data_IF_043997815689
#
_entry.id   IF_043997815689
#
_cell.length_a   1.000
_cell.length_b   1.000
_cell.length_c   1.000
_cell.angle_alpha   90.00
_cell.angle_beta   90.00
_cell.angle_gamma   90.00
#
_symmetry.space_group_name_H-M   'P 1'
#
loop_
_entity.id
_entity.type
_entity.pdbx_description
1 polymer ?
#
# COMPACT_ATOMS: atom_id res chain seq x y z
N UNK A 1 -3.86 -23.43 -11.33
CA UNK A 1 -4.91 -24.59 -12.33
C UNK A 1 -4.95 -23.17 -13.76
N UNK A 2 -4.89 -23.97 -15.04
CA UNK A 2 -5.45 -23.07 -16.25
C UNK A 2 -6.44 -23.25 -16.37
N UNK A 3 -7.77 -22.36 -16.20
CA UNK A 3 -8.95 -22.52 -16.57
C UNK A 3 -8.94 -21.83 -18.26
N UNK A 4 -9.85 -22.36 -18.86
CA UNK A 4 -10.20 -22.64 -20.58
C UNK A 4 -10.66 -20.75 -20.87
N UNK A 5 -10.79 -20.46 -21.56
CA UNK A 5 -10.99 -18.94 -22.19
C UNK A 5 -12.67 -19.35 -22.51
N UNK A 6 -13.57 -18.89 -21.86
CA UNK A 6 -14.90 -18.58 -22.16
C UNK A 6 -14.79 -17.11 -22.29
N UNK A 7 -15.81 -17.02 -23.44
CA UNK A 7 -15.97 -15.37 -23.75
C UNK A 7 -16.32 -14.34 -22.73
N UNK A 8 -17.12 -15.15 -21.70
CA UNK A 8 -17.44 -14.35 -21.07
C UNK A 8 -16.10 -13.80 -19.90
N UNK A 9 -15.37 -14.29 -19.57
CA UNK A 9 -14.21 -14.83 -19.16
C UNK A 9 -13.37 -13.42 -19.60
N UNK A 10 -13.19 -13.43 -20.86
CA UNK A 10 -11.97 -12.97 -21.91
C UNK A 10 -12.71 -11.43 -22.01
N UNK A 11 -13.87 -11.17 -21.94
CA UNK A 11 -14.64 -9.60 -22.00
C UNK A 11 -14.90 -9.13 -20.60
N UNK A 12 -14.82 -9.73 -19.83
CA UNK A 12 -14.35 -8.96 -18.23
C UNK A 12 -13.46 -9.12 -17.90
N UNK A 13 -12.24 -9.55 -18.25
CA UNK A 13 -10.84 -9.50 -18.35
C UNK A 13 -10.55 -8.21 -18.97
N UNK A 14 -11.00 -8.09 -20.21
CA UNK A 14 -10.46 -6.67 -20.78
C UNK A 14 -10.96 -5.41 -20.38
N UNK A 15 -12.21 -5.38 -19.89
CA UNK A 15 -13.19 -4.43 -19.39
C UNK A 15 -11.82 -4.18 -17.59
N UNK A 16 -11.52 -4.81 -17.03
CA UNK A 16 -10.62 -4.64 -16.01
C UNK A 16 -9.14 -4.22 -16.69
N UNK A 17 -8.65 -4.47 -17.78
CA UNK A 17 -7.09 -4.61 -18.11
C UNK A 17 -7.43 -2.73 -18.86
N UNK A 18 -8.28 -2.69 -19.46
CA UNK A 18 -8.64 -0.94 -19.69
C UNK A 18 -8.72 -0.11 -18.65
N UNK A 19 -9.68 -0.66 -17.44
CA UNK A 19 -10.57 0.09 -16.34
C UNK A 19 -8.50 0.45 -15.23
N UNK A 20 -7.84 -0.83 -15.06
CA UNK A 20 -6.69 -0.62 -14.98
C UNK A 20 -5.54 0.16 -14.94
N UNK A 21 -5.45 0.28 -16.20
CA UNK A 21 -5.00 1.01 -17.12
C UNK A 21 -5.43 2.29 -16.81
N UNK A 22 -6.42 2.83 -17.38
CA UNK A 22 -7.18 4.19 -17.13
C UNK A 22 -5.98 4.54 -15.85
N UNK A 23 -6.48 3.86 -14.67
CA UNK A 23 -6.41 4.21 -13.36
C UNK A 23 -4.94 4.53 -13.15
N UNK A 24 -3.72 3.39 -13.39
CA UNK A 24 -2.23 4.00 -13.18
C UNK A 24 -1.15 4.56 -14.24
N UNK A 25 -2.18 4.91 -15.08
CA UNK A 25 -1.70 5.90 -16.38
C UNK A 25 -2.40 7.13 -16.19
N UNK A 26 -3.57 7.17 -15.86
CA UNK A 26 -4.50 8.65 -15.72
C UNK A 26 -5.13 8.69 -17.12
N UNK A 27 -4.49 9.64 -18.05
CA UNK A 27 -5.29 9.70 -19.41
C UNK A 27 -4.74 9.01 -20.37
N UNK A 28 -5.77 8.78 -20.75
CA UNK A 28 -5.34 7.70 -22.48
C UNK A 28 -6.66 8.05 -23.65
N UNK A 29 -6.03 8.11 -25.02
CA UNK A 29 -6.69 8.20 -25.88
C UNK A 29 -7.68 6.98 -26.32
N UNK A 30 -8.45 6.62 -27.30
CA UNK A 30 -8.22 5.22 -27.60
C UNK A 30 -7.25 4.41 -28.39
N UNK A 31 -6.60 5.09 -28.89
CA UNK A 31 -5.63 4.71 -30.25
C UNK A 31 -4.86 4.14 -28.86
N UNK A 32 -4.47 4.94 -27.82
CA UNK A 32 -3.17 4.45 -26.63
C UNK A 32 -3.72 3.26 -26.23
N UNK A 33 -4.71 2.62 -26.00
CA UNK A 33 -5.46 1.95 -25.20
C UNK A 33 -5.75 0.37 -25.91
N UNK A 34 -5.56 0.82 -27.75
CA UNK A 34 -5.36 -0.59 -28.54
C UNK A 34 -3.85 -1.08 -28.54
N UNK A 35 -3.32 0.15 -28.40
CA UNK A 35 -1.42 0.24 -28.50
C UNK A 35 -1.48 -0.82 -27.43
N UNK A 36 -1.52 0.05 -26.15
CA UNK A 36 -0.86 -0.90 -24.85
C UNK A 36 -1.58 -1.90 -24.56
N UNK A 37 -3.33 -2.39 -24.96
CA UNK A 37 -3.73 -3.36 -24.51
C UNK A 37 -3.56 -4.94 -25.74
N UNK A 38 -2.99 -3.97 -26.76
CA UNK A 38 -3.34 -5.28 -28.38
C UNK A 38 -4.94 -5.73 -28.40
N UNK A 39 -5.40 -4.71 -27.68
CA UNK A 39 -7.45 -5.59 -27.76
C UNK A 39 -7.53 -4.44 -29.77
N UNK A 40 -8.74 -4.94 -30.36
CA UNK A 40 -9.21 -4.44 -31.06
C UNK A 40 -9.37 -3.20 -31.15
N UNK A 41 -9.70 -2.18 -31.66
CA UNK A 41 -10.23 -1.00 -32.00
C UNK A 41 -12.02 -1.38 -31.57
N UNK A 42 -12.66 -2.22 -32.16
CA UNK A 42 -13.96 -2.18 -31.76
C UNK A 42 -14.33 -2.37 -30.22
N UNK A 43 -13.60 -3.28 -30.03
CA UNK A 43 -13.35 -3.98 -28.31
C UNK A 43 -13.37 -2.47 -27.70
N UNK A 44 -12.07 -2.16 -27.66
CA UNK A 44 -12.22 -0.80 -27.12
C UNK A 44 -13.23 0.04 -27.31
N UNK A 45 -13.86 0.58 -28.13
CA UNK A 45 -15.01 1.29 -28.36
C UNK A 45 -15.84 0.69 -27.74
N UNK A 46 -16.22 -0.48 -27.38
CA UNK A 46 -17.32 -0.96 -26.71
C UNK A 46 -17.46 -1.07 -25.25
N UNK A 47 -16.13 -1.07 -24.63
CA UNK A 47 -15.71 -1.16 -23.32
C UNK A 47 -15.53 0.38 -22.70
N UNK A 48 -15.10 1.04 -23.34
CA UNK A 48 -15.08 2.73 -22.87
C UNK A 48 -16.32 2.96 -22.98
N UNK A 49 -17.32 2.93 -24.43
CA UNK A 49 -18.50 3.25 -24.11
C UNK A 49 -19.52 2.91 -23.27
N UNK A 50 -19.46 1.53 -22.83
CA UNK A 50 -19.96 0.72 -21.51
C UNK A 50 -19.36 1.89 -20.20
N UNK A 51 -18.15 1.94 -20.05
CA UNK A 51 -17.67 2.24 -18.70
C UNK A 51 -18.01 4.15 -18.97
N UNK A 52 -18.44 4.87 -19.66
CA UNK A 52 -18.72 6.17 -20.05
C UNK A 52 -20.14 6.16 -19.94
N UNK A 53 -20.95 5.25 -19.86
CA UNK A 53 -22.58 5.63 -20.04
C UNK A 53 -22.79 5.20 -18.37
N UNK A 54 -22.19 4.12 -17.63
CA UNK A 54 -21.60 3.66 -16.28
C UNK A 54 -21.16 5.07 -15.21
N UNK A 55 -20.53 6.08 -15.63
CA UNK A 55 -19.55 7.35 -15.56
C UNK A 55 -18.43 6.91 -14.63
N UNK A 56 -18.06 5.66 -14.73
CA UNK A 56 -16.60 5.42 -14.48
C UNK A 56 -15.83 5.48 -15.41
N UNK A 57 -15.84 6.50 -16.02
CA UNK A 57 -14.94 7.30 -17.67
C UNK A 57 -15.50 8.70 -17.81
N UNK A 58 -14.90 9.35 -17.62
CA UNK A 58 -15.05 10.69 -18.39
C UNK A 58 -14.33 10.88 -19.47
N UNK A 59 -14.69 11.42 -20.61
CA UNK A 59 -14.15 11.92 -22.03
C UNK A 59 -13.93 13.28 -21.93
N UNK A 60 -12.77 14.08 -22.30
CA UNK A 60 -12.06 15.29 -22.56
C UNK A 60 -11.67 15.50 -23.99
N UNK A 61 -12.03 16.06 -24.93
CA UNK A 61 -11.55 16.91 -26.30
C UNK A 61 -10.63 17.42 -26.09
N UNK A 62 -9.02 17.36 -26.75
CA UNK A 62 -8.32 18.62 -26.17
C UNK A 62 -7.71 18.82 -27.71
N UNK A 63 -8.29 20.38 -27.85
CA UNK A 63 -8.10 21.02 -29.25
C UNK A 63 -6.07 20.82 -29.21
N UNK A 64 -5.77 20.02 -30.75
CA UNK A 64 -4.32 19.77 -30.78
C UNK A 64 -4.08 21.16 -31.72
N UNK A 65 -3.37 21.73 -32.16
CA UNK A 65 -2.71 22.62 -32.87
C UNK A 65 -2.82 22.08 -34.42
N UNK A 66 -2.99 21.16 -34.59
CA UNK A 66 -2.86 20.19 -35.91
C UNK A 66 -4.54 20.16 -36.28
N UNK A 67 -4.26 20.30 -37.81
CA UNK A 67 -5.46 20.63 -38.68
C UNK A 67 -6.18 18.73 -38.48
N UNK A 68 -7.03 18.66 -37.36
CA UNK A 68 -7.84 17.43 -37.31
C UNK A 68 -9.30 17.39 -36.55
N UNK A 69 -9.89 16.59 -36.21
CA UNK A 69 -10.84 16.42 -34.88
C UNK A 69 -9.83 16.71 -34.07
N UNK A 70 -10.52 17.02 -32.62
CA UNK A 70 -9.96 16.91 -31.40
C UNK A 70 -9.85 15.93 -30.80
N UNK A 71 -8.49 15.58 -30.25
CA UNK A 71 -8.09 14.12 -29.81
C UNK A 71 -9.01 13.80 -28.39
N UNK A 72 -9.69 13.13 -28.01
CA UNK A 72 -10.68 12.79 -27.09
C UNK A 72 -9.62 11.23 -26.09
N UNK A 73 -9.53 12.27 -24.75
CA UNK A 73 -8.74 11.41 -24.30
C UNK A 73 -9.61 11.04 -22.98
N UNK A 74 -9.59 9.98 -22.83
CA UNK A 74 -10.30 8.84 -21.38
C UNK A 74 -9.47 9.06 -20.01
N UNK A 75 -10.11 9.62 -18.65
CA UNK A 75 -9.76 9.46 -17.24
C UNK A 75 -10.88 8.59 -16.90
N UNK A 76 -10.43 8.15 -15.35
CA UNK A 76 -11.08 7.27 -14.62
C UNK A 76 -12.15 8.62 -14.00
N UNK A 77 -13.52 8.43 -13.72
CA UNK A 77 -13.80 9.53 -12.70
C UNK A 77 -13.56 8.93 -11.24
N UNK A 78 -13.23 10.14 -10.71
CA UNK A 78 -12.70 9.70 -9.44
C UNK A 78 -13.46 9.10 -8.62
N UNK A 79 -15.06 9.97 -8.83
CA UNK A 79 -15.81 10.48 -7.79
C UNK A 79 -17.13 8.88 -8.45
N UNK A 80 -16.97 8.21 -9.27
CA UNK A 80 -17.91 7.18 -9.15
C UNK A 80 -17.77 6.23 -8.19
N UNK A 81 -16.62 6.32 -7.07
CA UNK A 81 -16.83 5.23 -6.12
C UNK A 81 -15.92 5.52 -4.95
N UNK A 82 -16.30 5.14 -3.80
CA UNK A 82 -15.45 5.48 -2.45
C UNK A 82 -15.05 4.51 -1.96
N UNK A 83 -13.48 4.17 -1.21
CA UNK A 83 -12.97 3.48 -0.62
C UNK A 83 -12.74 3.65 0.48
N UNK A 84 -12.57 2.18 1.72
CA UNK A 84 -11.69 2.73 2.65
C UNK A 84 -11.11 1.72 2.62
N UNK A 85 -9.98 2.43 3.67
CA UNK A 85 -8.90 2.02 4.07
C UNK A 85 -8.59 2.32 5.80
N UNK A 86 -8.14 1.03 6.21
CA UNK A 86 -8.00 1.14 7.91
C UNK A 86 -6.48 0.72 8.01
N UNK A 87 -5.68 1.25 8.92
CA UNK A 87 -4.28 0.93 9.36
C UNK A 87 -4.26 0.93 10.70
N UNK A 88 -4.43 -0.21 11.07
CA UNK A 88 -4.11 -0.87 12.22
C UNK A 88 -2.86 -1.12 12.99
N UNK A 89 -2.60 -0.17 13.46
CA UNK A 89 -0.73 0.32 14.18
C UNK A 89 -1.01 -0.31 15.86
N UNK A 90 -0.16 -0.74 16.43
CA UNK A 90 0.01 -0.56 17.70
C UNK A 90 -0.26 0.66 18.66
N UNK A 91 -0.38 1.79 18.20
CA UNK A 91 -0.96 3.20 19.01
C UNK A 91 -2.46 3.45 18.67
N UNK A 92 -2.47 3.35 17.88
CA UNK A 92 -4.17 3.19 17.22
C UNK A 92 -4.68 2.65 16.20
N UNK A 93 -6.11 3.25 15.56
CA UNK A 93 -6.39 2.58 14.58
C UNK A 93 -6.99 3.89 13.18
N UNK A 94 -6.00 4.17 12.54
CA UNK A 94 -6.26 5.11 11.26
C UNK A 94 -7.53 4.93 10.03
N UNK A 95 -8.85 5.54 10.19
CA UNK A 95 -9.32 4.85 8.94
C UNK A 95 -9.71 6.20 8.08
N UNK A 96 -9.56 5.76 6.69
CA UNK A 96 -9.77 6.92 5.60
C UNK A 96 -10.72 6.25 4.53
N UNK A 97 -11.56 7.67 4.37
CA UNK A 97 -12.31 7.55 2.96
C UNK A 97 -11.55 8.08 1.81
N UNK A 98 -11.62 7.33 0.67
CA UNK A 98 -10.79 7.85 -0.47
C UNK A 98 -11.65 7.81 -1.99
N UNK A 99 -11.47 8.33 -2.61
CA UNK A 99 -12.45 8.12 -4.27
C UNK A 99 -11.51 7.21 -4.85
N UNK A 100 -11.74 6.74 -5.94
CA UNK A 100 -11.10 6.15 -7.37
C UNK A 100 -9.83 6.03 -7.17
N UNK A 101 -8.90 6.83 -7.24
CA UNK A 101 -7.75 7.70 -7.03
C UNK A 101 -6.45 7.70 -5.91
N UNK A 102 -7.47 7.21 -4.53
CA UNK A 102 -7.06 6.86 -3.60
C UNK A 102 -6.59 8.24 -2.88
N UNK A 103 -7.61 9.58 -3.47
CA UNK A 103 -7.32 11.32 -2.72
C UNK A 103 -8.12 11.05 -1.32
N UNK A 104 -7.47 11.47 -0.87
CA UNK A 104 -8.16 11.07 0.82
C UNK A 104 -9.26 12.62 0.63
N UNK A 105 -10.50 12.06 1.07
CA UNK A 105 -11.73 12.47 1.86
C UNK A 105 -12.37 13.09 2.92
N UNK A 106 -12.12 11.44 4.02
CA UNK A 106 -12.15 11.98 5.52
C UNK A 106 -11.32 10.93 6.17
N UNK A 107 -10.65 11.59 6.99
CA UNK A 107 -10.33 10.69 7.80
C UNK A 107 -10.73 10.92 9.46
N UNK A 108 -10.92 9.81 10.30
CA UNK A 108 -11.03 9.08 12.06
C UNK A 108 -9.85 8.04 12.23
N UNK A 109 -9.98 8.60 13.89
CA UNK A 109 -8.69 7.79 14.67
C UNK A 109 -9.49 7.06 15.84
N UNK A 110 -9.43 5.94 16.05
CA UNK A 110 -9.11 5.30 17.12
C UNK A 110 -8.71 4.83 17.82
N UNK A 111 -9.06 4.53 19.11
CA UNK A 111 -8.06 3.32 20.03
C UNK A 111 -7.87 2.39 19.86
N UNK A 112 -6.68 1.23 19.31
CA UNK A 112 -6.49 0.18 18.99
C UNK A 112 -6.56 -0.74 20.77
N UNK A 113 -7.18 -2.14 20.62
CA UNK A 113 -6.93 -2.82 21.86
C UNK A 113 -6.19 -3.97 21.18
N UNK A 114 -4.99 -4.75 21.24
CA UNK A 114 -4.15 -5.36 20.90
C UNK A 114 -4.49 -6.83 21.30
N UNK A 115 -4.77 -6.81 23.04
CA UNK A 115 -5.54 -7.75 24.01
C UNK A 115 -7.01 -8.00 23.79
N UNK A 116 -7.22 -7.39 23.35
CA UNK A 116 -9.04 -7.47 22.55
C UNK A 116 -9.27 -7.19 21.46
N UNK A 117 -8.83 -8.27 20.50
CA UNK A 117 -9.56 -7.84 18.94
C UNK A 117 -10.68 -7.87 18.43
N UNK A 118 -11.60 -8.20 19.66
CA UNK A 118 -13.27 -8.17 19.28
C UNK A 118 -13.37 -6.36 19.49
N UNK A 119 -13.00 -5.49 20.43
CA UNK A 119 -13.10 -4.22 20.69
C UNK A 119 -12.59 -3.53 19.35
N UNK A 120 -11.11 -4.15 18.99
CA UNK A 120 -10.85 -2.94 17.74
C UNK A 120 -10.97 -3.36 16.52
N UNK A 121 -11.81 -4.83 16.76
CA UNK A 121 -12.73 -4.66 15.29
C UNK A 121 -14.29 -4.23 15.12
N UNK A 122 -15.04 -3.86 16.57
CA UNK A 122 -15.98 -3.01 16.42
C UNK A 122 -15.48 -1.67 16.17
N UNK A 123 -14.42 -1.04 17.02
CA UNK A 123 -14.18 0.06 16.79
C UNK A 123 -13.88 0.49 15.03
N UNK A 124 -12.75 -0.58 14.72
CA UNK A 124 -13.04 -0.42 12.79
C UNK A 124 -14.57 -0.11 12.40
N UNK A 125 -15.20 -1.61 12.43
CA UNK A 125 -16.66 -1.34 12.24
C UNK A 125 -17.74 0.30 12.38
N UNK A 126 -17.40 0.58 13.22
CA UNK A 126 -17.73 1.92 13.53
C UNK A 126 -17.50 3.37 13.16
N UNK A 127 -15.63 2.97 12.91
CA UNK A 127 -14.67 4.50 12.23
C UNK A 127 -15.65 4.06 10.50
N UNK A 128 -15.75 3.17 10.29
CA UNK A 128 -15.94 2.69 8.49
C UNK A 128 -17.78 3.12 8.96
N UNK A 129 -18.44 2.90 9.08
CA UNK A 129 -19.67 4.07 9.85
C UNK A 129 -19.78 5.31 9.68
N UNK A 130 -19.02 5.80 10.31
CA UNK A 130 -18.67 7.15 10.22
C UNK A 130 -18.61 7.66 9.09
N UNK A 131 -17.26 6.78 8.51
CA UNK A 131 -16.70 7.77 6.82
C UNK A 131 -17.55 7.31 5.88
N UNK A 132 -18.83 6.44 5.90
CA UNK A 132 -19.62 5.54 5.10
C UNK A 132 -20.35 7.00 5.05
N UNK A 133 -20.71 7.85 6.03
CA UNK A 133 -21.53 9.05 5.88
C UNK A 133 -21.33 10.45 4.95
N UNK A 134 -19.72 10.43 4.62
CA UNK A 134 -18.89 10.80 3.84
C UNK A 134 -18.99 10.86 2.22
N UNK A 135 -19.39 9.78 1.92
CA UNK A 135 -19.67 8.94 0.93
C UNK A 135 -20.89 8.49 0.02
N UNK A 136 -21.71 9.82 1.14
CA UNK A 136 -23.58 9.30 0.68
C UNK A 136 -23.99 9.39 -0.73
N UNK A 137 -24.40 8.66 -1.10
CA UNK A 137 -24.96 8.45 -2.88
C UNK A 137 -23.60 8.58 -3.44
N UNK A 138 -22.20 8.00 -3.17
CA UNK A 138 -21.69 7.10 -3.87
C UNK A 138 -21.48 5.92 -3.80
N UNK A 139 -21.13 4.74 -4.68
CA UNK A 139 -20.98 3.47 -4.28
C UNK A 139 -19.77 3.13 -3.73
N UNK A 140 -20.17 2.58 -2.73
CA UNK A 140 -18.75 1.90 -1.89
C UNK A 140 -18.56 0.75 -2.31
N UNK A 141 -16.83 0.81 -2.85
CA UNK A 141 -16.09 -0.86 -3.59
C UNK A 141 -15.39 -1.37 -2.18
N UNK A 142 -15.87 -1.08 -1.26
CA UNK A 142 -15.28 -1.78 -0.04
C UNK A 142 -14.17 -1.41 0.98
N UNK A 143 -13.47 -2.22 1.84
CA UNK A 143 -12.34 -1.72 2.92
C UNK A 143 -11.72 -2.44 2.98
N UNK A 144 -10.23 -2.05 3.06
CA UNK A 144 -9.00 -2.66 2.85
C UNK A 144 -8.62 -1.92 4.33
N UNK A 145 -7.64 -3.24 5.28
CA UNK A 145 -7.18 -3.24 6.21
C UNK A 145 -5.40 -3.50 5.91
N UNK A 146 -4.55 -2.31 6.36
CA UNK A 146 -3.49 -2.54 6.54
C UNK A 146 -2.81 -2.93 7.85
N UNK A 147 -2.15 -4.33 8.17
CA UNK A 147 -1.85 -4.22 9.71
C UNK A 147 -0.69 -5.21 9.56
N UNK A 148 0.43 -5.03 10.31
CA UNK A 148 1.48 -6.24 11.11
C UNK A 148 0.99 -7.62 10.62
N UNK A 149 1.36 -8.37 9.55
CA UNK A 149 0.99 -9.81 8.90
C UNK A 149 2.11 -10.78 9.17
N UNK A 150 2.24 -11.67 10.25
CA UNK A 150 3.06 -12.90 9.88
C UNK A 150 2.27 -14.07 9.22
N UNK A 151 2.27 -14.73 8.28
CA UNK A 151 1.18 -15.73 8.16
C UNK A 151 2.02 -17.09 8.02
N UNK A 152 1.42 -18.09 8.90
CA UNK A 152 1.61 -19.52 8.85
C UNK A 152 2.98 -19.95 9.92
N UNK A 153 3.42 -18.43 10.12
CA UNK A 153 4.80 -18.69 11.19
C UNK A 153 4.71 -18.62 12.59
N UNK A 154 5.97 -19.31 12.82
CA UNK A 154 5.81 -19.55 14.85
C UNK A 154 5.62 -18.05 15.50
N UNK A 155 4.54 -17.81 15.33
CA UNK A 155 4.62 -16.45 16.01
C UNK A 155 5.16 -15.63 17.03
N UNK A 156 5.50 -17.10 18.37
CA UNK A 156 6.02 -16.96 19.61
C UNK A 156 7.47 -16.48 19.25
N UNK A 157 7.60 -16.92 18.40
CA UNK A 157 9.25 -17.05 18.09
C UNK A 157 10.04 -15.89 17.52
N UNK A 158 8.94 -15.03 17.09
CA UNK A 158 9.21 -13.81 16.17
C UNK A 158 8.48 -12.17 16.27
N UNK A 159 7.82 -12.64 17.29
CA UNK A 159 6.71 -11.57 17.71
C UNK A 159 6.28 -11.40 19.20
N UNK A 160 7.88 -11.19 19.62
CA UNK A 160 7.57 -10.72 21.15
C UNK A 160 6.51 -9.14 22.02
N UNK A 161 5.68 -9.37 20.93
CA UNK A 161 4.63 -8.32 21.29
C UNK A 161 3.74 -8.49 22.29
N UNK A 162 3.09 -8.19 23.46
CA UNK A 162 2.11 -9.32 23.98
C UNK A 162 0.90 -8.48 23.60
N UNK A 163 0.13 -9.50 23.22
CA UNK A 163 -1.51 -9.02 22.65
C UNK A 163 -1.41 -9.50 21.10
N UNK A 164 -0.31 -9.54 20.42
CA UNK A 164 -0.24 -9.94 19.12
C UNK A 164 -0.49 -11.33 18.87
N UNK A 165 -0.42 -12.16 20.09
CA UNK A 165 -0.87 -13.70 20.32
C UNK A 165 -2.41 -13.20 20.28
N UNK A 166 -3.40 -12.68 20.35
CA UNK A 166 -4.69 -12.51 20.31
C UNK A 166 -4.96 -12.50 18.78
N UNK A 167 -4.73 -12.09 18.20
CA UNK A 167 -4.73 -11.62 17.02
C UNK A 167 -4.21 -13.16 15.64
N UNK A 168 -3.67 -13.78 16.40
CA UNK A 168 -3.46 -15.32 15.87
C UNK A 168 -4.36 -16.18 14.73
N UNK A 169 -5.31 -15.79 15.29
CA UNK A 169 -6.49 -16.76 15.02
C UNK A 169 -7.82 -15.59 14.57
N UNK A 170 -7.63 -14.75 14.55
CA UNK A 170 -8.84 -14.09 14.74
C UNK A 170 -9.01 -13.88 12.90
N UNK A 171 -9.78 -13.93 12.63
CA UNK A 171 -10.38 -14.14 11.01
C UNK A 171 -10.60 -12.27 10.51
N UNK A 172 -10.04 -11.36 10.96
CA UNK A 172 -10.05 -9.99 10.87
C UNK A 172 -11.22 -9.73 9.33
N UNK A 173 -10.83 -9.71 8.35
CA UNK A 173 -11.23 -9.97 6.96
C UNK A 173 -12.59 -10.28 7.60
N UNK A 174 -13.58 -11.47 7.59
CA UNK A 174 -14.55 -11.77 7.97
C UNK A 174 -15.48 -11.57 8.72
N UNK A 175 -14.59 -10.88 10.04
CA UNK A 175 -15.19 -10.48 11.58
C UNK A 175 -15.78 -8.79 11.07
N UNK A 176 -14.75 -7.92 10.57
CA UNK A 176 -15.17 -6.21 9.95
C UNK A 176 -16.14 -6.64 8.93
N UNK A 177 -16.24 -7.64 7.96
CA UNK A 177 -16.94 -7.69 6.59
C UNK A 177 -18.53 -8.20 7.12
N UNK A 178 -18.59 -8.78 8.62
CA UNK A 178 -19.73 -8.89 8.94
C UNK A 178 -20.38 -8.09 9.29
N UNK A 179 -19.80 -7.56 9.95
CA UNK A 179 -19.79 -5.94 10.95
C UNK A 179 -20.45 -4.88 9.74
N UNK A 180 -19.28 -4.24 8.72
CA UNK A 180 -19.45 -3.61 7.82
C UNK A 180 -20.45 -4.02 6.44
N UNK A 181 -20.99 -5.39 5.89
CA UNK A 181 -22.13 -5.18 5.40
C UNK A 181 -20.93 -5.30 4.13
N UNK A 182 -19.99 -5.16 3.81
CA UNK A 182 -19.28 -4.62 3.07
C UNK A 182 -17.68 -5.63 1.93
N UNK A 183 -17.08 -5.74 1.27
CA UNK A 183 -15.68 -6.93 1.19
C UNK A 183 -15.04 -5.91 1.93
N UNK A 184 -14.36 -7.00 2.67
CA UNK A 184 -13.05 -6.64 3.47
C UNK A 184 -11.73 -7.61 2.80
N UNK A 185 -10.58 -6.22 2.66
CA UNK A 185 -9.24 -7.31 2.01
C UNK A 185 -8.34 -6.90 2.94
N UNK A 186 -7.42 -7.78 3.71
CA UNK A 186 -6.54 -7.62 4.71
C UNK A 186 -5.15 -7.86 3.94
N UNK A 187 -3.99 -6.81 3.95
CA UNK A 187 -2.84 -6.50 4.01
C UNK A 187 -1.64 -6.35 4.90
N UNK A 188 -0.56 -6.67 4.69
CA UNK A 188 0.55 -6.08 5.08
C UNK A 188 0.41 -4.62 5.17
N UNK A 189 1.02 -3.70 6.36
CA UNK A 189 1.47 -2.22 6.42
C UNK A 189 2.68 -1.73 5.84
N UNK A 190 3.67 -2.23 5.21
CA UNK A 190 4.70 -2.51 4.23
C UNK A 190 4.22 -2.75 2.84
N UNK A 191 3.20 -3.15 2.84
CA UNK A 191 2.92 -3.38 1.08
C UNK A 191 2.11 -2.67 0.82
N UNK A 192 1.01 -2.24 2.07
CA UNK A 192 -0.03 -1.37 1.52
C UNK A 192 0.61 0.32 1.27
N UNK A 193 1.51 0.57 2.32
CA UNK A 193 2.16 1.68 1.87
C UNK A 193 3.13 1.55 1.01
N UNK A 194 3.60 0.35 0.34
CA UNK A 194 3.91 0.59 -1.31
C UNK A 194 3.00 0.65 -2.15
N UNK A 195 1.97 0.54 -2.00
CA UNK A 195 0.75 0.36 -2.69
C UNK A 195 0.20 2.18 -3.27
N UNK A 196 0.54 2.45 -1.72
CA UNK A 196 0.15 3.93 -2.13
C UNK A 196 1.05 4.65 -2.45
N UNK A 197 2.74 4.33 -2.23
CA UNK A 197 3.49 5.49 -2.71
C UNK A 197 3.57 5.04 -4.46
N UNK A 198 3.51 4.01 -4.92
CA UNK A 198 3.09 3.59 -6.48
C UNK A 198 1.96 4.60 -6.97
N UNK A 199 0.70 4.81 -6.29
CA UNK A 199 -0.59 5.45 -6.89
C UNK A 199 -0.39 7.04 -6.44
N UNK A 200 0.76 7.70 -5.29
CA UNK A 200 -0.29 9.27 -5.28
C UNK A 200 1.33 9.18 -4.70
N UNK A 201 2.50 8.76 -4.79
CA UNK A 201 3.33 9.25 -3.69
C UNK A 201 4.85 9.31 -4.87
N UNK A 202 6.04 8.32 -3.82
CA UNK A 202 7.21 8.25 -4.74
C UNK A 202 7.90 7.56 -5.62
N UNK A 203 6.32 6.63 -6.00
CA UNK A 203 6.95 5.47 -6.76
C UNK A 203 5.88 5.31 -8.18
N UNK A 204 5.32 6.33 -8.38
CA UNK A 204 4.44 6.73 -9.52
C UNK A 204 5.34 6.20 -10.72
N UNK A 205 4.26 5.13 -11.48
CA UNK A 205 5.15 4.88 -12.70
C UNK A 205 6.22 4.10 -12.33
N UNK A 206 6.97 3.21 -11.76
CA UNK A 206 7.63 2.43 -11.20
C UNK A 206 6.89 1.04 -11.22
N UNK A 207 7.99 0.39 -11.76
CA UNK A 207 7.42 -1.17 -12.00
C UNK A 207 8.01 -2.45 -10.91
N UNK A 208 9.13 -2.02 -10.21
CA UNK A 208 10.31 -2.44 -9.95
C UNK A 208 10.68 -1.64 -9.01
N UNK A 209 10.53 -1.54 -7.36
CA UNK A 209 10.59 -1.21 -6.44
C UNK A 209 10.61 -1.67 -4.95
N UNK A 210 11.07 -1.18 -4.00
CA UNK A 210 11.36 -1.70 -2.48
C UNK A 210 11.15 -0.76 -1.66
N UNK A 211 9.73 -0.67 -1.18
CA UNK A 211 9.33 0.48 0.16
C UNK A 211 9.89 -0.44 1.68
N UNK A 212 10.64 0.53 2.69
CA UNK A 212 11.34 -0.14 3.36
C UNK A 212 10.42 1.13 4.59
N UNK A 213 9.60 0.12 5.08
CA UNK A 213 8.31 0.81 6.29
C UNK A 213 8.92 0.36 7.48
N UNK A 214 9.36 2.05 7.81
CA UNK A 214 10.14 2.16 9.92
C UNK A 214 8.90 2.79 10.45
N UNK A 215 8.37 1.47 10.95
CA UNK A 215 7.33 1.44 12.21
C UNK A 215 7.63 1.17 13.60
N UNK A 216 6.41 0.44 14.20
CA UNK A 216 6.43 -0.32 15.65
C UNK A 216 7.91 -1.29 15.17
N UNK A 217 7.73 -2.16 14.04
CA UNK A 217 8.62 -2.91 13.37
C UNK A 217 9.03 -2.17 12.40
N UNK A 218 9.90 -3.46 11.31
CA UNK A 218 10.61 -2.98 10.60
C UNK A 218 10.11 -3.96 9.32
N UNK A 219 9.67 -3.72 8.19
CA UNK A 219 9.28 -4.36 7.00
C UNK A 219 9.52 -3.95 5.51
N UNK A 220 9.40 -4.69 4.44
CA UNK A 220 9.42 -3.91 3.26
C UNK A 220 7.87 -4.39 2.74
N UNK A 221 7.56 -3.60 1.68
CA UNK A 221 6.58 -3.86 0.80
C UNK A 221 7.73 -3.63 -0.84
N UNK A 222 7.53 -5.09 -1.65
CA UNK A 222 8.48 -5.51 -2.44
C UNK A 222 7.63 -5.37 -3.80
N UNK A 223 7.56 -4.70 -4.66
CA UNK A 223 7.15 -4.39 -6.29
C UNK A 223 7.89 -5.09 -7.28
N UNK A 224 7.37 -5.71 -8.14
CA UNK A 224 7.61 -6.55 -8.87
C UNK A 224 6.29 -6.51 -9.99
N UNK A 225 7.22 -6.17 -11.32
CA UNK A 225 5.85 -6.06 -12.39
C UNK A 225 4.51 -4.89 -12.02
N UNK A 226 4.72 -3.75 -11.59
CA UNK A 226 3.86 -3.40 -10.43
C UNK A 226 2.76 -3.87 -9.41
N UNK A 227 3.11 -5.31 -9.09
CA UNK A 227 2.25 -5.82 -8.20
C UNK A 227 3.21 -6.24 -6.98
N UNK A 228 2.29 -6.72 -6.00
CA UNK A 228 3.01 -6.89 -4.73
C UNK A 228 3.92 -8.14 -4.36
N UNK A 229 4.98 -8.62 -4.59
CA UNK A 229 5.31 -10.28 -4.45
C UNK A 229 5.45 -10.27 -3.32
N UNK A 230 4.88 -11.07 -2.87
CA UNK A 230 4.53 -11.86 -1.46
C UNK A 230 5.39 -13.16 -1.53
N UNK A 231 6.12 -14.08 -1.81
CA UNK A 231 6.90 -14.68 -2.01
C UNK A 231 5.75 -16.17 -1.79
N UNK A 232 6.25 -17.47 -1.74
CA UNK A 232 5.52 -18.68 -1.03
C UNK A 232 4.60 -18.86 -0.24
N UNK A 233 4.81 -18.06 0.45
CA UNK A 233 4.32 -18.22 2.62
C UNK A 233 3.92 -16.74 2.58
N UNK A 234 3.32 -16.05 1.33
CA UNK A 234 2.82 -14.29 1.74
C UNK A 234 3.87 -13.29 3.15
N UNK A 235 5.12 -14.10 3.50
CA UNK A 235 5.98 -13.19 4.08
C UNK A 235 7.29 -12.58 3.30
N UNK A 236 7.33 -12.34 2.07
CA UNK A 236 8.36 -11.48 1.31
C UNK A 236 8.22 -10.03 1.98
N UNK A 237 9.45 -9.79 2.41
CA UNK A 237 9.35 -8.35 2.86
C UNK A 237 10.05 -7.88 4.67
N UNK A 238 10.05 -9.43 5.20
CA UNK A 238 10.07 -9.25 6.56
C UNK A 238 12.03 -9.10 7.01
N UNK A 239 12.30 -8.50 6.60
CA UNK A 239 13.61 -7.36 6.52
C UNK A 239 13.92 -7.27 8.32
N UNK A 240 13.20 -7.28 9.35
CA UNK A 240 13.38 -6.70 10.77
C UNK A 240 13.81 -8.05 11.05
N UNK A 241 13.28 -9.30 10.75
CA UNK A 241 14.06 -10.30 11.01
C UNK A 241 15.70 -10.61 10.42
N UNK A 242 16.26 -9.87 10.07
CA UNK A 242 17.35 -10.32 9.71
C UNK A 242 18.45 -9.78 10.76
N UNK A 243 19.64 -11.09 10.36
CA UNK A 243 21.06 -10.89 11.61
C UNK A 243 21.52 -9.89 11.14
N UNK A 244 22.19 -9.29 12.00
CA UNK A 244 22.98 -8.07 12.04
C UNK A 244 24.37 -8.55 12.89
N UNK A 245 25.11 -7.93 12.03
CA UNK A 245 26.83 -8.05 12.75
C UNK A 245 26.68 -7.51 13.79
N UNK A 246 27.63 -7.77 15.15
CA UNK A 246 27.82 -7.91 16.42
C UNK A 246 27.71 -6.12 16.22
N UNK A 247 28.29 -5.76 15.81
CA UNK A 247 28.62 -4.18 16.24
C UNK A 247 27.14 -3.12 15.65
N UNK A 248 26.26 -4.15 15.08
CA UNK A 248 24.85 -3.08 14.47
C UNK A 248 24.02 -4.37 15.04
N UNK A 249 23.76 -4.85 15.65
CA UNK A 249 22.95 -5.09 16.71
C UNK A 249 21.74 -4.21 17.62
N UNK A 250 20.28 -4.95 17.43
CA UNK A 250 19.47 -4.21 18.38
C UNK A 250 20.01 -3.28 20.46
N UNK A 251 19.76 -2.35 20.56
CA UNK A 251 19.38 -2.31 22.24
C UNK A 251 19.56 -3.22 22.72
N UNK A 252 18.47 -4.06 22.61
CA UNK A 252 17.67 -5.58 23.13
C UNK A 252 17.66 -6.72 22.12
N UNK A 253 17.76 -7.84 22.74
CA UNK A 253 17.78 -9.11 21.75
C UNK A 253 16.35 -9.10 21.20
N UNK A 254 15.42 -8.49 22.46
CA UNK A 254 13.66 -8.46 21.22
C UNK A 254 12.77 -7.88 20.81
N UNK A 255 14.02 -6.66 20.84
CA UNK A 255 13.33 -5.51 19.92
C UNK A 255 13.82 -5.48 18.37
N UNK A 256 13.28 -5.38 17.49
CA UNK A 256 13.75 -5.28 16.46
C UNK A 256 14.22 -3.94 15.94
N UNK A 257 15.40 -4.50 15.01
CA UNK A 257 16.17 -3.22 14.70
C UNK A 257 15.65 -2.12 13.85
N UNK A 258 16.06 -1.01 13.99
CA UNK A 258 15.76 0.46 13.29
C UNK A 258 14.18 0.21 13.41
N UNK A 259 13.61 0.66 14.35
CA UNK A 259 12.08 0.62 14.88
C UNK A 259 11.99 1.52 15.58
N UNK A 260 10.44 2.30 15.64
CA UNK A 260 10.13 2.63 16.73
C UNK A 260 10.70 2.21 18.18
N UNK A 261 10.12 1.15 18.25
CA UNK A 261 10.91 0.61 20.00
C UNK A 261 11.87 0.65 19.89
N UNK A 262 13.01 0.53 19.08
CA UNK A 262 14.43 0.95 19.44
C UNK A 262 14.63 1.86 19.79
N UNK A 263 14.08 3.13 19.02
CA UNK A 263 14.04 4.59 19.37
C UNK A 263 13.80 5.19 20.88
N UNK A 264 12.53 4.49 21.00
CA UNK A 264 12.02 4.41 22.24
C UNK A 264 12.71 4.21 23.96
N UNK A 265 13.61 3.16 23.47
CA UNK A 265 14.43 2.63 24.38
C UNK A 265 15.67 3.72 24.49
N UNK A 266 16.29 3.72 22.99
CA UNK A 266 17.27 4.79 22.78
C UNK A 266 17.47 6.30 23.89
N UNK A 267 16.04 6.50 23.58
CA UNK A 267 15.72 7.74 24.27
C UNK A 267 15.16 7.77 25.49
N UNK A 268 15.00 7.07 26.30
CA UNK A 268 14.82 6.11 27.34
C UNK A 268 13.16 7.10 27.81
N UNK A 269 12.42 7.09 26.75
CA UNK A 269 11.18 7.85 26.98
C UNK A 269 9.94 6.49 26.17
N UNK A 270 8.86 6.71 26.72
CA UNK A 270 7.45 5.78 26.41
C UNK A 270 7.42 6.36 25.16
N UNK A 271 6.94 5.00 24.24
CA UNK A 271 6.69 4.79 23.02
C UNK A 271 5.75 5.95 22.39
N UNK A 272 4.68 5.84 23.41
CA UNK A 272 3.75 7.39 23.25
C UNK A 272 4.44 8.47 23.03
N UNK A 273 5.28 8.92 23.60
CA UNK A 273 6.03 10.11 23.47
C UNK A 273 6.33 10.19 22.05
N UNK A 274 7.28 9.26 21.37
CA UNK A 274 7.31 9.38 20.02
C UNK A 274 6.12 9.73 18.97
N UNK A 275 5.06 9.75 19.55
CA UNK A 275 3.81 10.16 18.77
C UNK A 275 3.18 11.54 18.93
N UNK A 276 3.65 12.59 19.93
CA UNK A 276 3.81 13.76 19.58
C UNK A 276 4.46 14.47 18.95
N UNK A 277 3.33 14.84 17.93
CA UNK A 277 3.81 15.67 16.70
C UNK A 277 5.31 16.19 16.22
N UNK A 278 5.37 17.05 17.10
CA UNK A 278 6.43 17.95 17.17
C UNK A 278 7.86 17.44 18.29
N UNK A 279 7.65 16.48 18.68
CA UNK A 279 8.42 15.55 20.18
C UNK A 279 9.92 15.48 19.25
N UNK A 280 9.91 14.49 18.08
CA UNK A 280 11.01 13.86 17.77
C UNK A 280 11.88 14.91 16.46
N UNK A 281 10.72 15.96 16.29
CA UNK A 281 11.46 17.09 15.50
C UNK A 281 12.27 18.32 16.43
N UNK A 282 11.58 18.28 17.39
CA UNK A 282 11.89 18.94 18.14
C UNK A 282 13.56 18.38 18.77
N UNK A 283 13.74 17.21 19.28
CA UNK A 283 15.06 16.62 19.36
C UNK A 283 15.95 16.76 18.42
N UNK A 284 15.32 16.63 17.16
CA UNK A 284 16.47 16.56 15.79
C UNK A 284 17.09 18.09 16.02
N UNK A 285 16.21 18.97 16.18
CA UNK A 285 16.81 20.44 15.89
C UNK A 285 17.56 20.97 16.79
N UNK A 286 17.13 20.41 18.36
CA UNK A 286 18.46 20.67 19.62
C UNK A 286 19.44 19.58 19.12
N UNK A 287 19.36 18.66 18.15
CA UNK A 287 20.41 17.61 18.05
C UNK A 287 21.24 17.22 19.18
N UNK A 288 19.97 16.11 19.97
CA UNK A 288 19.86 15.36 20.99
C UNK A 288 20.82 14.09 20.93
N UNK A 289 21.58 13.75 21.65
CA UNK A 289 22.96 13.07 21.01
C UNK A 289 22.24 11.89 20.97
N UNK A 290 21.27 11.08 21.71
CA UNK A 290 20.99 9.73 21.53
C UNK A 290 20.43 9.73 20.24
N UNK A 291 19.35 10.72 19.91
CA UNK A 291 18.83 10.78 18.42
C UNK A 291 19.43 10.59 17.62
N UNK A 292 20.43 11.57 17.49
CA UNK A 292 21.86 11.22 16.46
C UNK A 292 22.51 10.30 16.62
N UNK A 293 23.19 9.44 17.92
CA UNK A 293 23.26 8.43 17.70
C UNK A 293 22.75 7.20 17.14
N UNK A 294 21.54 7.10 16.92
CA UNK A 294 20.63 6.10 16.50
C UNK A 294 20.34 6.55 15.26
N UNK A 295 19.91 7.78 15.03
CA UNK A 295 20.45 8.34 13.11
C UNK A 295 21.21 7.23 12.70
N UNK A 296 23.00 7.63 13.30
CA UNK A 296 24.03 7.73 12.84
C UNK A 296 24.14 5.55 12.83
N UNK A 297 23.18 5.43 13.88
CA UNK A 297 23.40 3.47 13.75
C UNK A 297 22.91 3.06 12.44
N UNK A 298 21.10 3.31 12.61
CA UNK A 298 20.66 3.07 11.20
C UNK A 298 20.50 3.51 9.82
N UNK A 299 21.56 4.54 9.70
CA UNK A 299 22.57 4.72 8.15
C UNK A 299 23.30 3.66 8.04
N UNK A 300 24.34 3.27 9.16
CA UNK A 300 24.97 1.79 8.66
C UNK A 300 24.21 0.50 8.37
N UNK A 301 23.46 0.45 8.78
CA UNK A 301 22.15 -0.87 8.54
C UNK A 301 21.24 -0.09 7.56
N UNK A 302 21.08 0.86 7.43
CA UNK A 302 20.08 0.81 5.98
C UNK A 302 21.62 0.79 4.63
N UNK A 303 22.69 1.17 4.87
CA UNK A 303 23.45 1.46 3.74
C UNK A 303 23.54 -0.86 3.46
N UNK A 304 23.46 -1.49 4.30
CA UNK A 304 23.73 -2.74 4.57
C UNK A 304 22.50 -3.30 3.60
N UNK A 305 21.25 -2.98 4.01
CA UNK A 305 20.13 -3.33 3.34
C UNK A 305 19.97 -2.73 1.97
N UNK A 306 20.49 -1.79 1.65
CA UNK A 306 19.93 -1.26 0.05
C UNK A 306 20.95 -2.17 -0.73
N UNK A 307 21.89 -2.73 0.17
CA UNK A 307 23.36 -3.49 -0.90
C UNK A 307 22.57 -4.54 -1.11
N UNK A 308 22.04 -5.48 -0.21
CA UNK A 308 21.07 -6.65 -0.17
C UNK A 308 19.77 -6.54 -1.28
N UNK A 309 18.97 -5.63 -0.85
CA UNK A 309 17.84 -5.24 -1.91
C UNK A 309 18.39 -5.44 -3.45
N UNK A 310 19.14 -4.07 -3.86
CA UNK A 310 19.63 -3.98 -4.71
C UNK A 310 19.90 -5.32 -5.75
N UNK A 311 21.17 -6.02 -4.61
CA UNK A 311 21.51 -7.41 -5.32
C UNK A 311 20.55 -8.68 -5.51
N UNK A 312 19.51 -8.87 -4.56
CA UNK A 312 18.17 -9.17 -4.64
C UNK A 312 17.49 -9.21 -5.76
N UNK A 313 17.27 -8.06 -5.97
CA UNK A 313 16.00 -7.39 -6.69
C UNK A 313 16.15 -6.18 -7.74
N UNK A 314 17.56 -6.27 -8.04
CA UNK A 314 18.00 -4.82 -8.78
C UNK A 314 16.62 -3.96 -9.37
N UNK A 315 16.00 -3.02 -8.23
CA UNK A 315 15.11 -2.55 -8.24
C UNK A 315 15.28 -1.10 -9.25
N UNK A 316 14.41 -0.70 -9.29
CA UNK A 316 14.19 0.89 -10.36
C UNK A 316 14.30 1.86 -9.12
N UNK A 317 14.34 1.56 -7.86
CA UNK A 317 14.59 2.44 -6.27
C UNK A 317 14.19 1.49 -5.59
N UNK A 318 15.18 2.38 -4.15
CA UNK A 318 14.38 1.78 -2.89
C UNK A 318 13.58 3.03 -1.84
N UNK A 319 12.82 2.65 -1.66
CA UNK A 319 11.71 4.30 -0.83
C UNK A 319 12.50 3.48 0.43
N UNK A 320 12.20 4.80 1.31
CA UNK A 320 12.24 4.19 3.13
C UNK A 320 11.28 5.24 3.61
N UNK A 321 10.26 4.99 4.37
CA UNK A 321 9.43 6.20 4.94
C UNK A 321 8.87 5.10 5.98
N UNK A 322 7.76 5.87 6.68
CA UNK A 322 7.09 5.06 7.53
C UNK A 322 6.40 6.24 9.00
N UNK A 323 6.84 5.84 10.22
CA UNK A 323 6.14 6.67 11.04
C UNK A 323 7.18 7.73 11.66
N UNK A 324 8.18 8.01 11.43
CA UNK A 324 9.15 9.41 11.64
C UNK A 324 8.92 9.92 10.61
N UNK A 325 8.55 11.49 11.40
CA UNK A 325 9.12 12.73 10.76
C UNK A 325 10.03 12.43 9.28
N UNK A 326 9.60 13.17 8.61
CA UNK A 326 10.32 13.35 6.83
C UNK A 326 11.59 14.23 7.25
N UNK A 327 11.80 15.06 8.27
CA UNK A 327 13.20 15.36 8.39
C UNK A 327 14.02 14.56 8.79
N UNK A 328 14.07 13.43 9.37
CA UNK A 328 14.76 12.12 10.20
C UNK A 328 14.70 10.95 9.22
N UNK A 329 13.93 11.17 8.11
CA UNK A 329 14.03 10.15 6.82
C UNK A 329 15.19 10.80 6.01
N UNK A 330 14.63 11.98 5.48
CA UNK A 330 15.82 12.80 4.69
C UNK A 330 16.95 12.47 5.26
N UNK A 331 17.54 12.85 6.74
CA UNK A 331 18.91 12.74 7.79
C UNK A 331 19.65 11.34 7.53
N UNK A 332 18.77 10.15 7.37
CA UNK A 332 18.81 9.13 7.25
C UNK A 332 19.40 8.69 5.96
N UNK A 333 18.25 9.01 4.83
CA UNK A 333 19.13 8.82 3.38
C UNK A 333 20.73 9.45 3.28
N UNK A 334 20.57 10.79 3.59
CA UNK A 334 21.92 11.76 3.52
C UNK A 334 23.06 10.78 3.93
N UNK A 335 23.08 10.52 5.71
CA UNK A 335 23.89 9.91 6.19
C UNK A 335 24.21 8.57 5.69
N UNK A 336 23.24 7.85 4.68
CA UNK A 336 23.54 6.49 4.20
C UNK A 336 24.03 6.43 3.09
N UNK A 337 24.53 7.61 2.79
CA UNK A 337 25.61 7.85 1.45
C UNK A 337 26.77 7.76 1.59
N UNK A 338 28.24 7.88 1.62
CA UNK A 338 27.78 6.76 -0.23
C UNK A 338 27.15 5.35 0.09
N UNK A 339 26.63 4.68 -0.85
CA UNK A 339 26.30 3.48 -0.65
C UNK A 339 27.32 2.73 -1.09
N UNK A 340 27.04 1.28 -0.97
CA UNK A 340 28.07 0.42 -0.91
C UNK A 340 28.04 0.01 -2.43
N UNK A 341 28.83 -0.81 -2.87
CA UNK A 341 28.82 -1.07 -3.92
C UNK A 341 27.96 -2.38 -4.59
N UNK A 342 27.21 -2.16 -5.67
CA UNK A 342 26.04 -3.43 -6.21
C UNK A 342 25.61 -3.38 -7.79
N UNK A 343 24.80 -4.00 -8.00
CA UNK A 343 24.27 -4.42 -9.41
C UNK A 343 23.37 -3.24 -9.85
N UNK A 344 23.32 -2.13 -8.90
CA UNK A 344 22.35 -0.97 -9.28
C UNK A 344 22.88 -0.04 -9.25
N UNK A 345 24.44 -0.15 -9.38
CA UNK A 345 25.58 0.91 -9.51
C UNK A 345 25.79 1.31 -10.78
N UNK A 346 24.65 1.41 -11.42
CA UNK A 346 24.78 1.74 -13.32
C UNK A 346 25.30 2.80 -13.35
N UNK A 347 26.66 2.96 -14.80
CA UNK A 347 27.21 4.40 -15.42
C UNK A 347 25.75 5.48 -15.90
N UNK A 348 24.50 4.68 -16.05
CA UNK A 348 23.56 5.96 -16.37
C UNK A 348 23.20 5.44 -16.05
N UNK A 349 22.22 6.36 -14.55
CA UNK A 349 20.79 5.86 -13.86
C UNK A 349 20.75 7.55 -13.36
N UNK A 350 19.44 7.87 -14.53
CA UNK A 350 18.57 9.32 -13.90
C UNK A 350 17.39 8.93 -12.46
N UNK A 351 17.59 8.07 -11.78
CA UNK A 351 16.79 8.16 -10.85
C UNK A 351 17.52 7.81 -9.71
N UNK A 352 17.56 8.31 -8.22
CA UNK A 352 18.67 8.20 -6.85
C UNK A 352 18.39 6.77 -6.23
N UNK A 353 19.01 5.69 -5.87
CA UNK A 353 19.25 4.60 -5.61
C UNK A 353 18.18 4.63 -4.34
N UNK A 354 18.37 5.73 -3.47
CA UNK A 354 17.64 5.64 -1.94
C UNK A 354 17.12 6.75 -2.04
N UNK A 355 15.71 6.77 -2.11
CA UNK A 355 14.96 8.23 -1.33
C UNK A 355 13.61 7.97 -0.22
N UNK A 356 13.56 8.89 0.44
CA UNK A 356 12.65 8.78 0.97
C UNK A 356 11.81 9.18 0.52
N UNK A 357 10.45 8.37 1.47
CA UNK A 357 9.17 8.29 0.55
C UNK A 357 8.21 9.91 1.17
N UNK A 358 7.04 10.10 0.09
CA UNK A 358 6.59 11.13 -0.16
C UNK A 358 5.22 11.45 1.00
N UNK A 359 4.93 10.15 1.43
CA UNK A 359 3.76 9.83 2.13
C UNK A 359 4.33 9.85 3.05
N UNK A 360 3.87 9.97 4.43
CA UNK A 360 4.15 9.73 5.81
C UNK A 360 3.63 8.35 6.71
N UNK A 361 3.33 8.59 7.97
CA UNK A 361 2.54 7.36 8.36
C UNK A 361 1.28 7.10 7.73
N UNK A 362 0.59 7.78 7.19
CA UNK A 362 -0.70 7.71 6.23
C UNK A 362 -0.47 6.74 5.26
N UNK A 363 0.50 6.80 4.50
CA UNK A 363 0.43 5.73 3.55
C UNK A 363 0.27 4.14 3.93
N UNK A 364 0.04 3.57 4.82
CA UNK A 364 -0.38 2.29 5.08
C UNK A 364 -2.08 2.16 5.48
N UNK A 365 -2.37 3.43 5.62
CA UNK A 365 -4.28 3.84 5.60
C UNK A 365 -4.70 4.06 3.71
N UNK A 366 -3.71 5.27 2.99
CA UNK A 366 -4.30 5.02 1.91
C UNK A 366 -3.95 4.00 0.78
N UNK A 367 -2.98 3.27 1.31
CA UNK A 367 -2.52 1.74 0.67
C UNK A 367 -3.90 0.94 0.65
N UNK A 368 -4.26 0.97 2.16
CA UNK A 368 -5.24 0.09 1.81
C UNK A 368 -6.63 0.29 1.46
N UNK A 369 -6.94 2.31 1.26
CA UNK A 369 -7.90 2.35 0.26
C UNK A 369 -7.57 1.59 -0.76
N UNK A 370 -6.54 1.51 -1.17
CA UNK A 370 -6.24 0.74 -2.83
C UNK A 370 -6.67 -0.62 -2.64
N UNK A 371 -6.74 -1.80 -1.69
CA UNK A 371 -7.17 -3.23 -2.06
C UNK A 371 -8.15 -3.37 -2.75
N UNK A 372 -9.88 -2.73 -2.52
CA UNK A 372 -10.54 -3.08 -2.80
C UNK A 372 -10.46 -2.96 -3.92
N UNK A 373 -10.21 -1.84 -5.01
CA UNK A 373 -9.87 -1.22 -6.08
C UNK A 373 -8.94 -2.15 -6.78
N UNK A 374 -7.91 -2.44 -6.86
CA UNK A 374 -7.81 -3.55 -6.94
C UNK A 374 -7.39 -4.86 -7.50
N UNK A 375 -8.26 -5.11 -6.08
CA UNK A 375 -8.66 -6.57 -5.97
C UNK A 375 -10.32 -6.78 -7.58
N UNK A 376 -11.08 -5.17 -7.26
CA UNK A 376 -12.29 -5.97 -8.14
C UNK A 376 -11.91 -4.93 -9.63
N UNK A 377 -10.80 -4.31 -9.61
CA UNK A 377 -10.86 -3.59 -11.28
C UNK A 377 -9.43 -3.75 -11.60
N UNK A 378 -8.24 -4.57 -10.72
CA UNK A 378 -7.32 -5.02 -11.33
C UNK A 378 -7.30 -6.56 -12.37
N UNK A 379 -7.20 -6.77 -13.21
CA UNK A 379 -7.11 -8.12 -14.16
C UNK A 379 -6.04 -9.15 -13.44
N UNK A 380 -4.95 -8.32 -12.71
CA UNK A 380 -3.91 -9.33 -12.13
C UNK A 380 -4.19 -9.72 -10.39
N UNK A 381 -5.62 -9.75 -9.96
CA UNK A 381 -6.24 -9.40 -8.27
C UNK A 381 -5.65 -11.00 -7.88
N UNK A 382 -5.92 -11.94 -8.76
CA UNK A 382 -5.16 -13.55 -8.29
C UNK A 382 -3.86 -13.53 -7.55
N UNK A 383 -3.03 -12.62 -7.99
CA UNK A 383 -1.55 -12.62 -7.93
C UNK A 383 -1.66 -11.66 -6.50
N UNK A 384 -2.73 -10.93 -5.74
CA UNK A 384 -2.54 -10.04 -4.59
C UNK A 384 -3.10 -11.28 -3.47
N UNK A 385 -1.76 -11.82 -2.32
CA UNK A 385 -2.40 -13.14 -2.19
C UNK A 385 -3.22 -12.39 -0.81
N UNK A 386 -4.16 -12.27 -0.86
CA UNK A 386 -5.37 -11.56 0.01
C UNK A 386 -5.39 -12.19 0.82
N UNK A 387 -5.12 -12.19 2.65
CA UNK A 387 -6.08 -12.70 3.68
C UNK A 387 -8.00 -12.75 3.22
N UNK A 388 -7.92 -13.21 2.28
CA UNK A 388 -9.39 -13.26 2.03
C UNK A 388 -10.42 -14.04 3.47
N UNK A 389 -11.17 -13.33 3.48
CA UNK A 389 -12.91 -13.72 4.26
C UNK A 389 -12.72 -15.51 3.33
N UNK A 390 -12.76 -16.16 4.15
CA UNK A 390 -13.23 -17.71 3.25
C UNK A 390 -14.23 -17.75 3.21
N UNK A 391 -15.51 -17.30 3.92
CA UNK A 391 -16.88 -16.96 4.22
C UNK A 391 -17.81 -16.54 2.61
N UNK A 392 -17.07 -15.51 1.59
CA UNK A 392 -17.91 -15.41 1.28
C UNK A 392 -16.88 -14.80 0.26
N UNK A 393 -17.47 -15.99 -0.91
CA UNK A 393 -16.47 -16.21 -2.23
C UNK A 393 -17.63 -15.48 -2.81
N UNK A 394 -17.36 -13.92 -2.89
CA UNK A 394 -18.00 -13.03 -3.99
C UNK A 394 -16.19 -13.07 -5.05
N UNK A 395 -16.88 -13.64 -6.19
CA UNK A 395 -16.18 -13.65 -7.15
C UNK A 395 -15.84 -12.16 -7.75
N UNK A 396 -14.32 -11.87 -7.18
CA UNK A 396 -14.20 -10.63 -7.59
C UNK A 396 -14.53 -9.49 -9.30
N UNK A 397 -14.17 -10.63 -9.78
CA UNK A 397 -14.85 -10.81 -11.19
C UNK A 397 -16.69 -10.07 -11.46
N UNK A 398 -17.56 -10.81 -10.41
CA UNK A 398 -18.54 -10.19 -10.77
C UNK A 398 -18.82 -9.22 -9.68
N UNK A 399 -18.05 -8.96 -8.73
CA UNK A 399 -18.33 -7.81 -7.77
C UNK A 399 -17.89 -6.69 -8.39
N UNK A 400 -16.62 -6.68 -9.34
CA UNK A 400 -16.73 -5.52 -10.45
C UNK A 400 -17.71 -4.93 -11.05
N UNK A 401 -18.55 -5.88 -12.06
CA UNK A 401 -19.63 -5.96 -12.51
C UNK A 401 -20.88 -5.01 -11.92
N UNK A 402 -20.89 -5.60 -10.96
CA UNK A 402 -21.75 -5.30 -9.56
C UNK A 402 -21.86 -3.44 -9.32
N UNK A 403 -20.68 -3.18 -8.29
CA UNK A 403 -19.90 -1.75 -8.25
C UNK A 403 -19.92 -1.21 -9.76
N UNK A 404 -20.03 -1.41 -10.53
CA UNK A 404 -19.40 -0.65 -12.04
C UNK A 404 -21.12 -0.63 -12.33
N UNK A 405 -22.34 -1.34 -11.94
CA UNK A 405 -23.22 -1.38 -12.11
C UNK A 405 -23.72 -1.99 -13.49
N UNK A 406 -22.91 -3.23 -13.67
CA UNK A 406 -22.56 -4.09 -15.05
C UNK A 406 -23.80 -5.08 -14.76
N UNK A 407 -24.24 -5.73 -15.83
CA UNK A 407 -24.95 -7.18 -16.03
C UNK A 407 -24.13 -8.21 -14.89
N UNK A 408 -24.67 -9.15 -14.37
CA UNK A 408 -24.10 -10.27 -14.14
C UNK A 408 -24.64 -10.87 -14.48
N UNK A 409 -24.30 -11.40 -15.41
CA UNK A 409 -24.01 -12.73 -16.28
C UNK A 409 -23.97 -13.87 -15.58
#
# INVERSE_FOLDING_TARGET
MHTGNNHAYSGRYNRRLVFDLLRTTGELSRSDLVESTGLQPQTIANITQDLLKRGLLIEEGRSTNRRGAPQKFLRLNARAGCVFGVHLDRNGITAVACDLFACELARRTAPVSWQNPEASISNIAKLVAELSQECEGVPVWGTGIAMPTLQEADFEKYVGSPGWQAWSHVPTADAVEALCGMPVIVENDATAAALAERQVGSAVGLTHYVYIFVGHGLGAGIIVDGLPFQGAFNNAGEIGLLSWPSELQPVAADVTPFSLEELAITLAVDLSALEQPDFLNSLYQQRNSELMAWLELNSKRLRILVSIIENMFDPQKILIGGCLPPALFASLVDRTYPLLPSVAARKVRHMPRLEHARLGAEAAAIGAALLPIIAHGSPFFRRLSLMRARTVVIDPEIYFDRVAGLPVS
#
